data_IF_696396027457
#
_entry.id   IF_696396027457
#
_cell.length_a   1.000
_cell.length_b   1.000
_cell.length_c   1.000
_cell.angle_alpha   90.00
_cell.angle_beta   90.00
_cell.angle_gamma   90.00
#
_symmetry.space_group_name_H-M   'P 1'
#
loop_
_entity.id
_entity.type
_entity.pdbx_description
1 polymer ?
#
# COMPACT_ATOMS: atom_id res chain seq x y z
N UNK A 1 -17.32 72.34 -9.20
CA UNK A 1 -18.75 72.96 -8.27
C UNK A 1 -19.47 71.24 -8.25
N UNK A 2 -20.31 71.47 -7.21
CA UNK A 2 -21.22 70.20 -6.44
C UNK A 2 -22.51 70.19 -7.19
N UNK A 3 -23.05 69.08 -6.76
CA UNK A 3 -24.52 69.07 -6.69
C UNK A 3 -24.94 68.18 -5.54
N UNK A 4 -25.98 68.85 -4.51
CA UNK A 4 -26.82 69.12 -3.72
C UNK A 4 -27.09 67.04 -3.24
N UNK A 5 -27.28 66.81 -1.89
CA UNK A 5 -28.57 67.39 -1.06
C UNK A 5 -29.40 66.77 -1.23
N UNK A 6 -30.28 65.82 -0.10
CA UNK A 6 -29.72 65.47 1.21
C UNK A 6 -31.02 64.41 1.42
N UNK A 7 -31.10 64.02 2.50
CA UNK A 7 -31.63 64.96 4.48
C UNK A 7 -31.39 64.60 5.32
N UNK A 8 -31.75 63.16 6.28
CA UNK A 8 -31.82 63.33 7.86
C UNK A 8 -32.84 61.47 7.99
N UNK A 9 -32.01 60.86 9.09
CA UNK A 9 -31.77 60.16 10.57
C UNK A 9 -33.70 60.79 11.07
N UNK A 10 -33.94 60.26 12.09
CA UNK A 10 -33.19 59.58 12.92
C UNK A 10 -34.02 57.94 13.63
N UNK A 11 -33.64 57.50 14.71
CA UNK A 11 -33.81 56.84 15.99
C UNK A 11 -34.59 55.32 16.14
N UNK A 12 -33.77 54.56 16.92
CA UNK A 12 -34.91 54.11 18.06
C UNK A 12 -35.98 52.52 17.80
N UNK A 13 -36.27 51.75 18.63
CA UNK A 13 -36.22 51.05 19.72
C UNK A 13 -36.60 49.81 20.38
N UNK A 14 -36.14 48.55 20.18
CA UNK A 14 -37.00 47.74 21.51
C UNK A 14 -38.22 46.94 20.88
N UNK A 15 -38.61 45.34 21.89
CA UNK A 15 -38.06 44.82 22.45
C UNK A 15 -39.03 43.96 22.50
N UNK A 16 -38.91 42.60 23.04
CA UNK A 16 -40.00 41.16 23.57
C UNK A 16 -39.00 40.35 22.98
N UNK A 17 -38.11 39.79 23.98
CA UNK A 17 -37.87 38.97 25.58
C UNK A 17 -39.29 37.94 26.27
N UNK A 18 -38.16 37.09 27.00
CA UNK A 18 -38.43 36.35 28.01
C UNK A 18 -37.12 35.96 28.25
N UNK A 19 -36.78 36.15 29.45
CA UNK A 19 -36.92 36.06 30.81
C UNK A 19 -36.87 34.19 31.46
N UNK A 20 -36.06 33.97 32.71
CA UNK A 20 -36.03 34.50 33.93
C UNK A 20 -34.29 33.98 33.85
N UNK A 21 -34.40 35.14 35.01
CA UNK A 21 -33.35 35.57 36.47
C UNK A 21 -33.03 34.85 37.30
N UNK A 22 -32.04 34.79 38.27
CA UNK A 22 -31.97 35.43 39.47
C UNK A 22 -30.98 36.13 40.02
N UNK A 23 -30.81 36.70 40.94
CA UNK A 23 -29.86 37.31 41.81
C UNK A 23 -28.72 36.76 42.36
N UNK A 24 -27.20 37.10 42.85
CA UNK A 24 -27.15 38.75 43.84
C UNK A 24 -25.68 38.76 43.67
N UNK A 25 -24.73 39.85 44.26
CA UNK A 25 -23.91 40.98 44.31
C UNK A 25 -23.03 40.01 45.05
N UNK A 26 -21.20 40.13 45.64
CA UNK A 26 -20.52 41.35 45.13
C UNK A 26 -19.44 41.30 44.90
N UNK A 27 -18.73 42.05 44.97
CA UNK A 27 -17.45 42.90 43.97
C UNK A 27 -16.58 42.37 45.35
N UNK A 28 -15.44 42.46 44.79
CA UNK A 28 -14.24 42.98 45.34
C UNK A 28 -12.36 43.28 44.25
N UNK A 29 -11.82 44.16 44.25
CA UNK A 29 -10.96 44.24 42.89
C UNK A 29 -9.14 43.87 43.79
N UNK A 30 -8.50 42.93 42.77
CA UNK A 30 -7.52 43.25 43.09
C UNK A 30 -6.47 42.68 42.32
N UNK A 31 -4.90 43.38 41.50
CA UNK A 31 -4.46 42.41 40.54
C UNK A 31 -3.06 41.52 41.06
N UNK A 32 -2.96 40.70 40.31
CA UNK A 32 -1.39 40.13 39.96
C UNK A 32 -0.73 39.71 38.66
N UNK A 33 0.01 40.27 38.44
CA UNK A 33 0.75 39.95 37.09
C UNK A 33 1.93 39.81 37.79
N UNK A 34 2.91 38.22 36.94
CA UNK A 34 4.07 38.25 37.36
C UNK A 34 4.68 37.85 36.04
N UNK A 35 5.97 37.64 35.70
CA UNK A 35 6.60 37.66 34.23
C UNK A 35 7.55 36.38 34.32
N UNK A 36 7.85 35.47 33.88
CA UNK A 36 9.25 34.99 33.45
C UNK A 36 10.42 35.72 33.60
N UNK A 37 11.38 34.91 34.37
CA UNK A 37 13.10 35.14 34.73
C UNK A 37 13.28 33.94 35.29
N UNK A 38 14.31 32.42 35.00
CA UNK A 38 15.73 32.89 34.13
C UNK A 38 16.04 31.93 34.97
N UNK A 39 17.05 31.22 35.06
CA UNK A 39 17.78 30.33 35.28
C UNK A 39 19.81 30.63 35.62
N UNK A 40 19.67 29.95 37.00
CA UNK A 40 21.48 29.43 37.01
C UNK A 40 21.87 29.22 38.20
N UNK A 41 22.40 27.87 37.88
CA UNK A 41 23.47 27.11 38.68
C UNK A 41 24.08 27.41 40.57
N UNK A 42 23.42 26.75 40.93
CA UNK A 42 24.82 25.59 41.41
C UNK A 42 24.55 24.38 42.87
N UNK A 43 25.14 23.70 42.18
CA UNK A 43 25.65 22.15 43.24
C UNK A 43 25.57 21.89 44.82
N UNK A 44 25.48 20.92 44.95
CA UNK A 44 25.65 20.31 46.62
C UNK A 44 23.91 20.05 47.54
N UNK A 45 24.17 18.87 48.09
CA UNK A 45 24.30 17.35 48.36
C UNK A 45 23.19 16.77 48.92
N UNK A 46 23.71 15.24 48.88
CA UNK A 46 23.09 14.16 49.72
C UNK A 46 22.13 14.97 50.72
N UNK A 47 20.68 13.94 50.77
CA UNK A 47 20.64 12.42 51.43
C UNK A 47 19.09 12.33 51.25
N UNK A 48 19.03 11.12 51.95
CA UNK A 48 18.21 9.83 51.74
C UNK A 48 16.66 9.71 52.43
N UNK A 49 15.32 9.42 52.01
CA UNK A 49 14.57 8.79 52.44
C UNK A 49 12.98 9.35 52.25
N UNK A 50 11.98 7.88 51.79
CA UNK A 50 10.62 8.39 51.72
C UNK A 50 10.03 8.18 52.57
N UNK A 51 8.70 9.25 52.88
CA UNK A 51 7.60 9.07 53.62
C UNK A 51 6.73 8.16 53.72
N UNK A 52 6.28 6.96 54.84
CA UNK A 52 5.14 6.37 54.23
C UNK A 52 3.95 7.31 54.78
N UNK A 53 2.74 7.08 53.82
CA UNK A 53 1.73 8.15 54.63
C UNK A 53 0.57 6.54 54.89
N UNK A 54 0.35 6.70 56.44
CA UNK A 54 -0.37 5.69 56.98
C UNK A 54 -1.65 6.39 57.36
N UNK A 55 -2.83 6.01 56.61
CA UNK A 55 -4.10 6.28 56.90
C UNK A 55 -5.03 5.58 57.87
N UNK A 56 -5.24 6.05 59.02
CA UNK A 56 -5.55 5.25 59.74
C UNK A 56 -7.36 5.69 60.14
N UNK A 57 -8.49 4.84 60.19
CA UNK A 57 -9.86 4.56 59.80
C UNK A 57 -9.84 4.31 61.57
N UNK A 58 -11.09 4.96 62.03
CA UNK A 58 -11.72 4.50 63.44
C UNK A 58 -12.44 3.26 63.39
N UNK A 59 -12.91 2.08 64.14
CA UNK A 59 -13.80 1.42 64.52
C UNK A 59 -15.09 2.09 65.20
N UNK A 60 -15.56 1.43 65.06
CA UNK A 60 -17.25 1.83 65.24
C UNK A 60 -17.70 0.13 65.98
N UNK A 61 -18.62 -0.28 66.84
CA UNK A 61 -18.23 -1.80 67.15
C UNK A 61 -20.09 -1.89 67.76
N UNK A 62 -20.52 -3.16 66.58
CA UNK A 62 -21.86 -3.81 67.18
C UNK A 62 -22.28 -4.44 65.87
N UNK A 63 -23.14 -5.27 66.12
CA UNK A 63 -22.82 -6.75 67.22
C UNK A 63 -22.71 -8.14 66.05
N UNK A 64 -22.90 -9.50 66.37
CA UNK A 64 -22.51 -10.50 66.16
C UNK A 64 -23.04 -11.46 64.80
N UNK A 65 -22.77 -11.81 63.94
CA UNK A 65 -22.84 -12.28 62.61
C UNK A 65 -24.48 -13.30 62.44
N UNK A 66 -24.50 -13.10 60.99
CA UNK A 66 -25.17 -14.09 60.28
C UNK A 66 -24.56 -14.33 59.12
N UNK A 67 -24.29 -16.19 58.94
CA UNK A 67 -23.68 -16.56 57.69
C UNK A 67 -24.52 -16.88 56.52
N UNK A 68 -24.45 -15.70 55.92
CA UNK A 68 -24.81 -15.16 53.99
C UNK A 68 -23.88 -16.31 53.46
N UNK A 69 -23.82 -17.32 52.55
CA UNK A 69 -23.51 -18.21 51.93
C UNK A 69 -23.32 -17.21 50.59
N UNK A 70 -23.13 -16.59 50.51
CA UNK A 70 -23.15 -15.39 49.21
C UNK A 70 -22.53 -16.03 47.52
N UNK A 71 -22.55 -16.80 47.26
CA UNK A 71 -21.82 -17.22 46.20
C UNK A 71 -22.07 -16.33 45.23
N UNK A 72 -20.35 -15.88 45.18
CA UNK A 72 -20.07 -15.14 43.87
C UNK A 72 -19.75 -15.78 42.84
N UNK A 73 -20.93 -15.61 41.82
CA UNK A 73 -20.89 -16.48 40.64
C UNK A 73 -19.71 -15.35 39.75
N UNK A 74 -18.48 -15.80 39.98
CA UNK A 74 -17.63 -14.49 39.11
C UNK A 74 -17.85 -14.87 37.28
N UNK A 75 -19.01 -14.32 37.13
CA UNK A 75 -19.18 -14.17 35.64
C UNK A 75 -18.04 -13.63 34.77
N UNK A 76 -17.42 -14.01 34.49
CA UNK A 76 -15.88 -13.69 33.47
C UNK A 76 -16.94 -13.66 32.09
N UNK A 77 -16.74 -12.34 31.91
CA UNK A 77 -17.42 -11.79 30.55
C UNK A 77 -15.93 -11.72 29.78
N UNK A 78 -16.34 -12.91 28.98
CA UNK A 78 -14.62 -12.80 27.80
C UNK A 78 -15.10 -11.90 26.63
N UNK A 79 -14.27 -10.77 27.20
CA UNK A 79 -14.27 -9.95 26.12
C UNK A 79 -13.89 -10.43 24.42
N UNK A 80 -14.69 -11.19 23.82
CA UNK A 80 -13.79 -11.41 22.66
C UNK A 80 -13.65 -9.95 21.17
N UNK A 81 -12.10 -9.39 21.69
CA UNK A 81 -11.23 -8.71 20.86
C UNK A 81 -11.94 -8.80 19.44
N UNK A 82 -12.34 -8.13 19.09
CA UNK A 82 -12.50 -8.20 17.26
C UNK A 82 -11.07 -7.44 16.67
N UNK A 83 -9.90 -8.56 16.82
CA UNK A 83 -8.75 -7.59 16.16
C UNK A 83 -9.57 -7.22 14.36
N UNK A 84 -9.28 -6.52 14.06
CA UNK A 84 -9.43 -6.70 12.77
C UNK A 84 -8.30 -6.58 12.16
N UNK A 85 -8.01 -8.06 11.05
CA UNK A 85 -7.37 -8.76 10.57
C UNK A 85 -7.46 -7.75 9.54
N UNK A 86 -6.49 -6.68 9.07
CA UNK A 86 -5.91 -5.99 8.17
C UNK A 86 -5.32 -6.21 6.85
N UNK A 87 -6.40 -6.88 5.90
CA UNK A 87 -6.11 -8.18 5.01
C UNK A 87 -4.99 -7.50 3.91
N UNK A 88 -5.70 -6.47 3.14
CA UNK A 88 -5.32 -5.85 2.10
C UNK A 88 -4.96 -4.15 2.38
N UNK A 89 -4.71 -3.77 1.12
CA UNK A 89 -4.16 -1.92 1.14
C UNK A 89 -4.86 -0.96 0.26
N UNK A 90 -4.55 0.30 0.74
CA UNK A 90 -4.82 1.39 -0.54
C UNK A 90 -4.09 2.53 -0.16
N UNK A 91 -3.32 3.03 -1.10
CA UNK A 91 -2.42 4.17 -0.94
C UNK A 91 -3.46 5.27 -1.47
N UNK A 92 -3.55 6.15 0.24
CA UNK A 92 -4.62 6.44 0.21
C UNK A 92 -4.10 8.40 0.73
N UNK A 93 -2.84 8.39 0.70
CA UNK A 93 -2.42 10.38 0.51
C UNK A 93 -0.95 9.91 -0.29
N UNK A 94 -0.60 10.95 -0.75
CA UNK A 94 0.65 12.27 -1.36
C UNK A 94 1.16 13.05 -0.33
N UNK A 95 2.62 12.91 0.27
CA UNK A 95 3.02 14.19 0.40
C UNK A 95 4.18 14.58 -0.23
N UNK A 96 3.84 16.04 -0.46
CA UNK A 96 4.85 16.48 -1.41
C UNK A 96 5.10 17.80 -0.40
N UNK A 97 6.57 18.64 -1.04
CA UNK A 97 6.82 19.56 -0.25
C UNK A 97 6.83 19.91 1.07
N UNK A 98 6.53 18.76 2.26
CA UNK A 98 6.33 18.80 3.19
C UNK A 98 5.20 19.16 3.69
N UNK A 99 3.90 19.28 2.72
CA UNK A 99 2.58 19.31 3.48
C UNK A 99 1.98 17.34 2.94
N UNK A 100 0.99 16.99 3.68
CA UNK A 100 -0.21 15.88 3.63
C UNK A 100 -1.09 16.13 3.48
N UNK A 101 -1.12 15.38 2.19
CA UNK A 101 -2.54 15.69 1.00
C UNK A 101 -3.25 15.06 2.11
N UNK A 102 -4.96 15.62 1.92
CA UNK A 102 -5.89 14.59 2.16
C UNK A 102 -5.94 13.13 1.44
N UNK A 103 -7.06 12.84 2.25
CA UNK A 103 -7.14 11.30 1.67
C UNK A 103 -7.86 11.42 0.22
N UNK A 104 -7.36 11.14 -0.98
CA UNK A 104 -7.05 10.62 -2.43
C UNK A 104 -7.67 12.12 -3.04
N UNK A 105 -6.91 13.29 -2.20
CA UNK A 105 -6.73 14.59 -2.69
C UNK A 105 -5.68 14.32 -3.86
N UNK A 106 -5.78 14.43 -5.08
CA UNK A 106 -4.56 14.22 -6.18
C UNK A 106 -4.25 12.55 -6.29
N UNK A 107 -5.34 11.92 -5.79
CA UNK A 107 -5.37 10.30 -6.36
C UNK A 107 -6.50 9.67 -6.44
N UNK A 108 -6.34 8.36 -7.63
CA UNK A 108 -7.51 7.73 -7.84
C UNK A 108 -7.77 6.91 -6.95
N UNK A 109 -8.12 7.15 -5.78
CA UNK A 109 -8.48 5.80 -4.75
C UNK A 109 -9.58 4.81 -5.21
N UNK A 110 -9.57 3.46 -4.93
CA UNK A 110 -10.53 2.56 -5.26
C UNK A 110 -11.31 3.09 -4.25
N UNK A 111 -12.43 1.82 -4.09
CA UNK A 111 -13.83 2.07 -3.11
C UNK A 111 -13.73 1.04 -2.18
N UNK A 112 -12.80 -0.23 -2.41
CA UNK A 112 -12.19 -1.20 -1.34
C UNK A 112 -11.00 -1.19 -1.37
N UNK A 113 -10.27 -2.63 -0.77
CA UNK A 113 -8.98 -2.63 -0.64
C UNK A 113 -8.47 -3.84 -1.58
N UNK A 114 -9.32 -4.34 -2.09
CA UNK A 114 -9.60 -5.90 -2.75
C UNK A 114 -8.44 -5.52 -3.73
N UNK A 115 -7.49 -6.28 -4.39
CA UNK A 115 -6.40 -6.00 -5.39
C UNK A 115 -6.74 -6.70 -6.82
N UNK A 116 -5.95 -6.22 -7.83
CA UNK A 116 -6.14 -6.59 -9.21
C UNK A 116 -5.30 -8.00 -9.25
N UNK A 117 -5.38 -9.09 -9.63
CA UNK A 117 -4.98 -10.00 -10.04
C UNK A 117 -4.52 -10.52 -11.64
N UNK A 118 -5.34 -10.37 -12.20
CA UNK A 118 -5.07 -10.27 -13.63
C UNK A 118 -3.81 -9.37 -14.30
N UNK A 119 -2.83 -9.63 -14.78
CA UNK A 119 -2.06 -8.14 -15.02
C UNK A 119 -2.36 -8.28 -16.95
N UNK A 120 -3.32 -8.90 -17.38
CA UNK A 120 -3.52 -8.42 -18.64
C UNK A 120 -4.62 -7.20 -19.10
N UNK A 121 -5.18 -6.95 -17.42
CA UNK A 121 -6.40 -6.33 -17.79
C UNK A 121 -6.17 -4.87 -17.77
N UNK A 122 -6.70 -4.01 -18.38
CA UNK A 122 -6.38 -2.21 -17.79
C UNK A 122 -6.38 -1.98 -16.51
N UNK A 123 -6.53 -2.36 -15.53
CA UNK A 123 -7.00 -1.93 -14.03
C UNK A 123 -5.69 -1.87 -13.48
N UNK A 124 -4.56 -2.99 -14.16
CA UNK A 124 -3.24 -3.38 -13.61
C UNK A 124 -2.63 -1.61 -13.93
N UNK A 125 -3.12 -1.22 -14.67
CA UNK A 125 -2.59 0.35 -14.60
C UNK A 125 -2.55 1.16 -13.31
N UNK A 126 -3.64 1.43 -13.20
CA UNK A 126 -4.58 2.86 -12.19
C UNK A 126 -5.25 2.28 -11.16
N UNK A 127 -5.19 0.59 -10.64
CA UNK A 127 -6.54 -0.21 -10.17
C UNK A 127 -7.35 0.11 -11.26
N UNK A 128 -9.12 -0.21 -11.06
CA UNK A 128 -9.78 -0.35 -11.99
C UNK A 128 -10.90 -1.58 -11.68
N UNK A 129 -11.67 -2.62 -12.44
CA UNK A 129 -12.59 -3.38 -12.08
C UNK A 129 -11.45 -4.59 -11.57
N UNK A 130 -11.93 -5.24 -10.16
CA UNK A 130 -13.66 -5.05 -9.79
C UNK A 130 -13.69 -3.85 -9.02
N UNK A 131 -12.73 -3.20 -9.06
CA UNK A 131 -13.06 -2.39 -7.57
C UNK A 131 -13.17 -0.53 -8.03
N UNK A 132 -13.96 0.01 -8.16
CA UNK A 132 -14.29 1.12 -8.74
C UNK A 132 -13.36 2.40 -8.23
N UNK A 133 -12.78 3.04 -9.04
CA UNK A 133 -11.88 4.40 -8.56
C UNK A 133 -12.21 5.71 -8.42
N UNK A 134 -12.01 6.57 -7.19
CA UNK A 134 -12.76 7.46 -7.73
C UNK A 134 -12.00 8.91 -8.34
N UNK A 135 -12.29 9.24 -8.76
CA UNK A 135 -11.45 10.47 -9.86
C UNK A 135 -11.45 11.72 -8.49
N UNK A 136 -9.83 12.06 -9.00
CA UNK A 136 -9.67 13.09 -7.91
C UNK A 136 -9.21 14.16 -9.63
N UNK A 137 -9.99 15.76 -8.99
CA UNK A 137 -9.73 16.95 -9.84
C UNK A 137 -8.50 17.94 -9.27
N UNK A 138 -7.79 17.36 -8.55
CA UNK A 138 -6.01 17.69 -7.96
C UNK A 138 -5.38 17.43 -8.44
N UNK A 139 -4.37 17.95 -9.00
CA UNK A 139 -3.01 17.89 -9.71
C UNK A 139 -2.08 18.51 -8.35
N UNK A 140 -0.93 17.60 -8.10
CA UNK A 140 -0.37 17.86 -7.17
C UNK A 140 1.17 18.32 -7.60
N UNK A 141 1.64 19.53 -6.83
CA UNK A 141 2.83 20.24 -7.68
C UNK A 141 4.08 19.24 -6.54
N UNK A 142 4.93 19.01 -7.78
CA UNK A 142 6.39 18.18 -7.00
C UNK A 142 7.97 18.69 -7.86
N UNK A 143 8.44 18.88 -6.71
CA UNK A 143 9.56 19.33 -7.57
C UNK A 143 10.83 18.29 -8.05
N UNK A 144 11.80 18.27 -8.89
CA UNK A 144 12.18 17.21 -10.06
C UNK A 144 13.47 17.04 -8.88
N UNK A 145 13.57 15.83 -8.21
CA UNK A 145 14.95 15.47 -7.29
C UNK A 145 14.63 15.51 -5.76
N UNK A 146 13.56 15.93 -5.86
CA UNK A 146 12.64 15.69 -4.38
C UNK A 146 12.31 14.32 -3.65
N UNK A 147 12.03 14.16 -2.75
CA UNK A 147 11.23 12.82 -2.05
C UNK A 147 9.39 13.58 -1.90
N UNK A 148 8.92 12.46 -2.57
CA UNK A 148 7.66 12.52 -2.01
C UNK A 148 7.61 11.47 -0.99
N UNK A 149 6.16 11.42 -0.74
CA UNK A 149 5.93 9.60 0.17
C UNK A 149 4.28 9.65 0.18
N UNK A 150 4.28 8.17 -0.03
CA UNK A 150 2.93 8.11 -0.41
C UNK A 150 2.50 7.36 1.17
N UNK A 151 1.37 6.91 1.27
CA UNK A 151 1.02 6.20 2.31
C UNK A 151 -0.08 5.36 2.14
N UNK A 152 -0.05 4.34 2.29
CA UNK A 152 -0.64 2.75 2.53
C UNK A 152 -1.12 2.61 3.81
N UNK A 153 -2.71 2.18 3.47
CA UNK A 153 -3.47 2.26 4.46
C UNK A 153 -4.64 0.76 4.47
N UNK A 154 -4.86 0.26 5.62
CA UNK A 154 -6.21 -1.12 5.03
C UNK A 154 -7.22 -0.52 4.48
N UNK A 155 -7.88 1.16 4.83
CA UNK A 155 -9.00 1.52 4.82
C UNK A 155 -8.97 2.99 4.34
N UNK A 156 -9.62 3.61 3.44
CA UNK A 156 -9.54 4.81 3.04
C UNK A 156 -9.46 5.52 4.90
N UNK A 157 -10.11 4.88 5.84
CA UNK A 157 -10.22 5.54 7.55
C UNK A 157 -9.39 4.89 8.23
N UNK A 158 -8.16 4.40 7.75
CA UNK A 158 -7.41 4.03 8.42
C UNK A 158 -6.14 4.28 9.11
N UNK A 159 -5.17 4.36 9.62
CA UNK A 159 -4.26 4.99 10.31
C UNK A 159 -2.73 4.13 10.17
N UNK A 160 -1.91 4.72 10.07
CA UNK A 160 -0.21 4.31 10.15
C UNK A 160 -0.23 3.14 11.08
N UNK A 161 -1.04 2.83 12.36
CA UNK A 161 -0.79 1.18 12.53
C UNK A 161 -1.70 0.11 12.11
N UNK A 162 -2.71 0.34 10.92
CA UNK A 162 -3.49 0.07 10.06
C UNK A 162 -2.99 0.42 8.27
N UNK A 163 -2.52 -1.23 7.83
CA UNK A 163 -1.47 -0.78 6.79
C UNK A 163 -1.43 -1.67 5.64
N UNK A 164 -1.49 -3.13 5.81
CA UNK A 164 -1.63 -4.50 5.02
C UNK A 164 -1.42 -5.26 6.14
N UNK A 165 -1.84 -6.52 5.76
CA UNK A 165 -1.61 -8.15 6.89
C UNK A 165 -0.19 -8.36 6.44
N UNK A 166 0.65 -8.87 8.02
CA UNK A 166 1.86 -9.46 7.80
C UNK A 166 2.24 -10.41 6.91
N UNK A 167 1.08 -11.40 6.69
CA UNK A 167 1.33 -12.39 5.31
C UNK A 167 1.36 -11.59 4.07
N UNK A 168 1.48 -10.60 3.82
CA UNK A 168 1.47 -10.04 2.30
C UNK A 168 2.74 -9.71 2.17
N UNK A 169 3.35 -10.40 2.13
CA UNK A 169 5.29 -10.41 2.15
C UNK A 169 5.12 -9.74 0.55
N UNK A 170 6.43 -9.51 0.21
CA UNK A 170 6.38 -8.86 -1.55
C UNK A 170 7.44 -7.82 -1.70
N UNK A 171 7.22 -7.23 -2.83
CA UNK A 171 7.99 -6.30 -3.17
C UNK A 171 6.90 -4.86 -2.84
N UNK A 172 7.64 -3.37 -2.94
CA UNK A 172 7.00 -2.48 -3.08
C UNK A 172 7.72 -1.35 -4.47
N UNK A 173 7.12 -0.83 -5.22
CA UNK A 173 7.62 -0.15 -6.22
C UNK A 173 6.88 1.12 -6.35
N UNK A 174 7.46 2.52 -6.94
CA UNK A 174 6.49 3.17 -7.69
C UNK A 174 7.10 3.29 -8.98
N UNK A 175 6.13 3.95 -10.28
CA UNK A 175 6.67 3.81 -11.42
C UNK A 175 5.82 5.58 -12.09
N UNK A 176 6.14 6.14 -13.25
CA UNK A 176 5.85 7.13 -13.40
C UNK A 176 5.55 7.33 -15.06
N UNK A 177 4.61 7.97 -15.31
CA UNK A 177 4.15 7.98 -16.69
C UNK A 177 3.83 9.83 -17.30
N UNK A 178 4.75 10.11 -18.33
CA UNK A 178 4.15 11.65 -18.75
C UNK A 178 2.96 11.57 -19.22
N UNK A 179 2.61 12.41 -18.57
CA UNK A 179 0.92 12.67 -19.32
C UNK A 179 0.48 14.09 -19.89
N UNK A 180 -0.64 14.34 -20.77
CA UNK A 180 -0.95 15.94 -21.23
C UNK A 180 -1.62 16.26 -20.31
N UNK A 181 -2.61 16.13 -19.68
CA UNK A 181 -3.80 16.27 -18.25
C UNK A 181 -3.57 14.93 -17.37
N UNK A 182 -3.09 15.26 -16.40
CA UNK A 182 -3.01 14.01 -14.84
C UNK A 182 -4.51 13.57 -14.69
N UNK A 183 -5.41 14.37 -14.62
CA UNK A 183 -6.90 14.11 -14.37
C UNK A 183 -7.52 13.46 -15.18
N UNK A 184 -7.15 13.67 -16.48
CA UNK A 184 -8.17 12.72 -17.67
C UNK A 184 -7.23 11.56 -17.84
N UNK A 185 -6.21 11.51 -18.43
CA UNK A 185 -5.15 10.24 -18.89
C UNK A 185 -5.39 9.19 -17.70
N UNK A 186 -5.99 8.14 -18.60
CA UNK A 186 -6.42 7.14 -17.75
C UNK A 186 -5.02 5.75 -17.68
N UNK A 187 -3.87 6.34 -17.90
CA UNK A 187 -2.95 5.62 -17.54
C UNK A 187 -2.60 4.56 -17.98
N UNK A 188 -3.69 3.60 -18.85
CA UNK A 188 -3.96 2.63 -20.01
C UNK A 188 -2.40 2.98 -20.94
N UNK A 189 -1.74 1.29 -20.86
CA UNK A 189 -0.67 1.88 -22.84
C UNK A 189 0.35 2.15 -21.76
N UNK A 190 1.03 2.64 -23.12
CA UNK A 190 2.94 3.08 -22.94
C UNK A 190 3.03 3.93 -22.01
N UNK A 191 4.07 4.30 -21.76
CA UNK A 191 4.81 5.37 -21.45
C UNK A 191 5.00 4.88 -19.85
N UNK A 192 4.95 3.93 -19.11
CA UNK A 192 5.52 3.94 -17.54
C UNK A 192 7.09 3.50 -17.52
N UNK A 193 7.78 4.01 -16.39
CA UNK A 193 8.88 4.06 -16.34
C UNK A 193 9.18 3.70 -14.68
N UNK A 194 9.87 2.49 -14.40
CA UNK A 194 10.12 2.62 -12.95
C UNK A 194 11.40 3.46 -12.42
N UNK A 195 10.85 4.15 -11.01
CA UNK A 195 11.59 5.25 -10.18
C UNK A 195 12.12 4.57 -8.96
N UNK A 196 11.51 3.37 -8.50
CA UNK A 196 11.56 2.87 -7.33
C UNK A 196 11.29 1.56 -7.08
N UNK A 197 11.93 0.77 -6.71
CA UNK A 197 11.58 -0.73 -6.09
C UNK A 197 12.54 -0.99 -4.76
N UNK A 198 11.79 -2.08 -3.72
CA UNK A 198 12.31 -2.77 -2.87
C UNK A 198 11.94 -4.35 -3.00
N UNK A 199 12.13 -5.39 -2.65
CA UNK A 199 11.92 -6.40 -3.12
C UNK A 199 12.23 -7.13 -1.45
N UNK A 200 12.63 -8.63 -1.88
CA UNK A 200 13.10 -9.36 -0.66
C UNK A 200 14.66 -9.13 -0.29
N UNK A 201 15.10 -8.78 1.02
CA UNK A 201 16.35 -8.56 1.09
C UNK A 201 17.13 -9.69 1.77
N UNK A 202 18.07 -10.58 1.24
CA UNK A 202 18.54 -11.71 1.92
C UNK A 202 19.18 -11.38 2.76
N UNK A 203 20.22 -10.45 3.76
CA UNK A 203 20.65 -10.09 4.55
C UNK A 203 19.90 -10.00 5.74
N UNK A 204 18.71 -9.27 6.07
CA UNK A 204 18.09 -8.72 7.00
C UNK A 204 16.52 -10.06 7.17
N UNK A 205 16.34 -11.08 5.80
CA UNK A 205 15.25 -11.77 5.59
C UNK A 205 13.94 -11.12 5.66
N UNK A 206 14.12 -9.76 5.86
CA UNK A 206 12.52 -8.88 5.34
C UNK A 206 12.24 -8.59 3.54
N UNK A 207 10.85 -8.38 3.60
CA UNK A 207 10.62 -8.21 2.24
C UNK A 207 10.14 -6.43 2.38
N UNK A 208 10.11 -5.71 1.49
CA UNK A 208 9.94 -4.57 1.43
C UNK A 208 8.42 -4.19 1.96
N UNK A 209 7.67 -5.02 2.07
CA UNK A 209 6.55 -4.76 2.96
C UNK A 209 6.52 -4.83 4.09
N UNK A 210 7.40 -5.87 4.79
CA UNK A 210 7.84 -5.58 6.54
C UNK A 210 8.32 -4.50 6.83
N UNK A 211 9.40 -3.67 6.14
CA UNK A 211 9.87 -1.97 5.83
C UNK A 211 8.60 -1.17 6.08
N UNK A 212 7.76 -1.29 5.48
CA UNK A 212 6.88 -0.63 5.11
C UNK A 212 5.45 -0.87 6.03
N UNK A 213 5.03 -1.73 6.61
CA UNK A 213 4.50 -1.80 7.65
C UNK A 213 5.38 -1.43 8.95
N UNK A 214 6.75 -1.66 8.85
CA UNK A 214 7.25 -1.07 10.20
C UNK A 214 7.40 0.37 9.79
N UNK A 215 7.30 0.83 8.72
CA UNK A 215 7.38 2.37 8.78
C UNK A 215 6.33 3.36 8.38
N UNK A 216 5.01 2.46 9.03
CA UNK A 216 3.87 2.85 9.35
C UNK A 216 2.92 2.92 8.22
N UNK A 217 3.31 2.30 7.03
CA UNK A 217 2.66 2.34 5.88
C UNK A 217 3.41 3.47 4.90
N UNK A 218 4.44 4.22 5.33
CA UNK A 218 4.91 5.47 4.57
C UNK A 218 6.31 5.26 3.70
N UNK A 219 5.65 4.99 2.46
CA UNK A 219 6.88 4.64 1.41
C UNK A 219 7.32 6.06 0.62
N UNK A 220 9.06 5.72 0.94
CA UNK A 220 9.53 7.51 0.34
C UNK A 220 9.80 6.92 -1.14
N UNK A 221 9.62 7.85 -2.25
CA UNK A 221 10.08 8.05 -3.14
C UNK A 221 10.63 9.03 -3.88
N UNK A 222 12.12 9.10 -4.34
CA UNK A 222 12.52 10.27 -5.19
C UNK A 222 11.84 10.71 -6.57
N UNK A 223 11.72 11.78 -6.88
CA UNK A 223 11.36 11.95 -8.20
C UNK A 223 13.00 12.27 -8.85
N UNK A 224 12.95 11.72 -9.87
CA UNK A 224 14.16 11.87 -10.92
C UNK A 224 14.75 13.37 -10.94
N UNK A 225 15.74 13.86 -11.15
CA UNK A 225 15.81 14.93 -11.28
C UNK A 225 16.16 15.44 -12.54
N UNK A 226 16.54 14.66 -13.23
CA UNK A 226 16.77 14.73 -15.06
C UNK A 226 15.38 14.30 -15.83
N UNK A 227 13.93 14.03 -15.35
CA UNK A 227 12.88 14.57 -16.36
C UNK A 227 12.57 15.66 -16.88
N UNK A 228 11.86 15.34 -17.60
CA UNK A 228 10.77 16.61 -18.13
C UNK A 228 9.87 17.40 -17.64
N UNK A 229 9.76 18.69 -17.27
CA UNK A 229 8.33 19.46 -16.16
C UNK A 229 7.15 19.17 -17.00
N UNK A 230 6.12 19.29 -16.09
CA UNK A 230 4.79 19.23 -16.02
C UNK A 230 4.33 17.76 -16.08
N UNK A 231 3.13 17.90 -16.52
CA UNK A 231 1.87 16.42 -15.61
C UNK A 231 2.89 15.47 -15.90
N UNK A 232 2.56 14.57 -15.03
CA UNK A 232 2.59 12.81 -14.94
C UNK A 232 1.78 12.10 -13.89
N UNK A 233 1.09 10.88 -14.11
CA UNK A 233 0.96 10.19 -13.33
C UNK A 233 2.52 9.62 -12.44
N UNK A 234 1.73 8.63 -10.79
CA UNK A 234 2.97 8.35 -10.35
C UNK A 234 2.26 7.50 -9.53
N UNK A 235 2.17 6.21 -10.34
CA UNK A 235 1.76 4.75 -9.51
C UNK A 235 2.75 4.40 -8.51
N UNK A 236 2.29 4.48 -7.33
CA UNK A 236 2.88 3.39 -5.99
C UNK A 236 2.13 1.97 -6.39
N UNK A 237 3.27 1.19 -6.45
CA UNK A 237 2.65 -0.58 -6.42
C UNK A 237 2.87 -1.52 -5.29
N UNK A 238 2.32 -2.15 -4.88
CA UNK A 238 2.26 -3.52 -3.59
C UNK A 238 2.44 -4.67 -4.53
N UNK A 239 3.12 -5.57 -4.75
CA UNK A 239 2.52 -7.08 -4.55
C UNK A 239 2.64 -7.78 -3.37
N UNK A 240 1.37 -8.57 -2.96
CA UNK A 240 1.38 -9.47 -1.91
C UNK A 240 1.47 -11.08 -2.89
N UNK A 241 2.58 -11.94 -2.10
CA UNK A 241 3.19 -13.04 -3.28
C UNK A 241 2.27 -14.17 -1.92
N UNK A 242 1.67 -14.07 -1.07
CA UNK A 242 1.56 -14.76 0.35
C UNK A 242 0.46 -16.57 -0.61
N UNK A 243 -0.17 -15.90 -1.73
CA UNK A 243 -0.77 -17.01 -2.71
C UNK A 243 -0.32 -17.19 -4.03
N UNK A 244 1.09 -16.57 -4.58
CA UNK A 244 1.44 -16.36 -5.96
C UNK A 244 2.23 -17.95 -6.14
N UNK A 245 1.94 -18.82 -5.60
CA UNK A 245 2.52 -20.23 -5.80
C UNK A 245 1.63 -21.13 -7.50
N UNK A 246 0.22 -20.14 -7.56
CA UNK A 246 -0.40 -20.40 -8.90
C UNK A 246 -0.57 -19.35 -9.76
N UNK A 247 -1.08 -19.46 -10.68
CA UNK A 247 -1.33 -18.37 -11.90
C UNK A 247 -2.45 -17.53 -11.13
N UNK A 248 -2.26 -15.96 -11.46
CA UNK A 248 -3.40 -15.08 -10.90
C UNK A 248 -3.40 -15.31 -9.47
N UNK A 249 -2.30 -16.00 -8.63
CA UNK A 249 -2.56 -16.01 -6.94
C UNK A 249 -1.64 -14.61 -6.83
N UNK A 250 -1.20 -14.09 -7.18
CA UNK A 250 -0.22 -12.88 -6.98
C UNK A 250 -1.17 -11.94 -6.74
N UNK A 251 -1.07 -10.73 -5.95
CA UNK A 251 -2.48 -9.60 -5.69
C UNK A 251 -1.90 -8.60 -5.15
N UNK A 252 -1.96 -7.42 -6.65
CA UNK A 252 -1.47 -5.98 -6.57
C UNK A 252 -2.35 -5.06 -6.92
N UNK A 253 -1.58 -4.19 -5.57
CA UNK A 253 -2.32 -2.82 -5.19
C UNK A 253 -1.75 -1.65 -5.74
N UNK A 254 -2.56 -1.13 -6.63
CA UNK A 254 -1.75 0.16 -7.64
C UNK A 254 -3.26 1.38 -7.45
N UNK A 255 -2.64 2.67 -6.87
CA UNK A 255 -3.33 4.07 -7.14
C UNK A 255 -2.46 4.93 -8.40
N UNK A 256 -2.87 5.51 -8.83
CA UNK A 256 -2.42 7.09 -9.59
C UNK A 256 -2.94 7.81 -9.20
N UNK A 257 -1.73 8.61 -8.60
CA UNK A 257 -1.28 10.29 -7.84
C UNK A 257 -1.20 11.02 -9.55
N UNK A 258 -1.41 12.32 -9.29
CA UNK A 258 -1.27 13.39 -9.88
C UNK A 258 -0.99 14.12 -9.97
N UNK A 259 0.25 14.48 -10.50
CA UNK A 259 1.40 15.34 -10.12
C UNK A 259 1.92 16.14 -11.31
N UNK A 260 2.62 17.83 -11.03
CA UNK A 260 2.63 18.28 -11.96
C UNK A 260 4.60 18.54 -11.52
N UNK A 261 5.55 18.22 -11.92
CA UNK A 261 6.74 17.72 -11.80
C UNK A 261 7.42 19.66 -12.55
N UNK A 262 8.31 20.15 -11.41
CA UNK A 262 8.79 21.60 -11.60
C UNK A 262 9.94 21.52 -11.39
N UNK A 263 10.87 21.69 -12.30
CA UNK A 263 12.79 22.23 -12.01
C UNK A 263 13.37 21.22 -12.08
N UNK A 264 12.67 19.79 -13.35
CA UNK A 264 13.64 19.00 -13.92
C UNK A 264 14.49 19.84 -15.25
N UNK A 265 15.30 18.78 -15.30
CA UNK A 265 16.18 19.22 -16.52
C UNK A 265 15.70 19.17 -17.60
N UNK A 266 15.01 18.02 -18.10
CA UNK A 266 14.44 17.66 -19.32
C UNK A 266 15.72 16.76 -20.01
N UNK A 267 16.85 16.49 -19.14
CA UNK A 267 18.06 16.03 -20.49
C UNK A 267 17.78 14.40 -20.66
N UNK A 268 17.24 13.94 -19.61
CA UNK A 268 16.97 12.06 -19.75
C UNK A 268 15.32 12.01 -19.99
N UNK A 269 15.54 11.18 -21.24
CA UNK A 269 13.90 10.53 -22.02
C UNK A 269 14.27 9.09 -21.29
N UNK A 270 13.32 8.44 -20.15
CA UNK A 270 13.32 7.58 -19.91
C UNK A 270 13.29 6.31 -20.97
N UNK A 271 13.73 5.00 -21.25
CA UNK A 271 13.20 4.29 -21.99
C UNK A 271 11.47 3.91 -21.40
N UNK A 272 10.55 3.34 -22.20
CA UNK A 272 9.47 3.07 -21.15
C UNK A 272 8.76 1.83 -21.65
N UNK A 273 7.65 1.24 -20.58
CA UNK A 273 6.51 -0.33 -21.01
C UNK A 273 5.46 0.39 -20.98
N UNK A 274 4.55 -0.32 -21.15
CA UNK A 274 2.69 -0.49 -21.21
C UNK A 274 2.56 -1.14 -20.09
N UNK A 275 1.38 -0.69 -19.16
CA UNK A 275 0.36 -1.26 -18.44
C UNK A 275 -0.87 -1.45 -18.81
N UNK A 276 -1.53 -2.55 -19.43
CA UNK A 276 -0.54 -4.43 -19.26
C UNK A 276 0.44 -4.06 -20.48
N UNK A 277 1.07 -5.31 -19.96
CA UNK A 277 1.98 -5.39 -21.30
C UNK A 277 3.55 -5.61 -20.10
N UNK A 278 3.70 -4.74 -19.36
CA UNK A 278 5.20 -5.11 -18.29
C UNK A 278 5.13 -6.01 -17.77
N UNK A 279 3.85 -6.97 -17.65
CA UNK A 279 3.66 -7.75 -16.79
C UNK A 279 3.43 -9.19 -17.58
N UNK A 280 3.97 -10.17 -17.08
CA UNK A 280 3.27 -11.53 -17.56
C UNK A 280 3.24 -12.25 -16.07
N UNK A 281 1.83 -13.30 -16.22
CA UNK A 281 1.05 -14.46 -15.27
C UNK A 281 2.47 -15.47 -14.76
N UNK A 282 2.94 -15.17 -15.64
CA UNK A 282 4.28 -16.31 -15.62
C UNK A 282 5.91 -16.00 -14.98
N UNK A 283 6.04 -14.45 -15.04
CA UNK A 283 7.08 -14.12 -15.00
C UNK A 283 7.85 -14.35 -13.23
N UNK A 284 8.99 -15.11 -12.93
CA UNK A 284 9.21 -15.32 -11.53
C UNK A 284 9.24 -14.48 -10.64
N UNK A 285 8.92 -13.09 -10.82
CA UNK A 285 8.12 -12.00 -9.36
C UNK A 285 7.11 -12.21 -9.31
N UNK A 286 6.29 -12.73 -9.99
CA UNK A 286 4.73 -13.05 -9.98
C UNK A 286 4.18 -14.21 -10.28
N UNK A 287 4.62 -15.16 -10.75
CA UNK A 287 4.20 -16.59 -10.14
C UNK A 287 5.51 -17.13 -9.54
N UNK A 288 5.13 -17.29 -8.09
CA UNK A 288 6.40 -17.24 -7.02
C UNK A 288 5.41 -17.99 -5.92
N UNK A 289 6.36 -19.25 -5.15
CA UNK A 289 6.79 -19.54 -3.88
C UNK A 289 7.00 -19.03 -2.65
N UNK A 290 6.60 -18.29 -2.06
CA UNK A 290 6.79 -17.52 -0.63
C UNK A 290 7.77 -18.48 0.27
N UNK A 291 7.00 -19.80 0.26
CA UNK A 291 7.47 -20.80 0.89
C UNK A 291 8.26 -21.82 1.03
N UNK A 292 9.42 -21.45 -0.06
CA UNK A 292 10.51 -22.33 -0.18
C UNK A 292 12.06 -21.34 0.20
N UNK A 293 13.40 -22.34 0.79
CA UNK A 293 14.30 -21.61 1.23
C UNK A 293 14.91 -22.59 0.39
N UNK A 294 16.41 -21.49 0.07
CA UNK A 294 16.17 -20.07 -0.06
C UNK A 294 15.63 -19.63 -0.85
N UNK A 295 15.04 -18.01 0.00
CA UNK A 295 13.99 -17.17 -1.18
C UNK A 295 15.38 -16.66 -2.14
N UNK A 296 15.18 -16.62 -3.48
CA UNK A 296 15.51 -16.52 -4.63
C UNK A 296 14.68 -15.46 -5.54
N UNK A 297 14.52 -13.96 -5.01
CA UNK A 297 13.37 -13.02 -5.66
C UNK A 297 13.73 -12.23 -7.13
N UNK A 298 13.22 -11.93 -7.99
CA UNK A 298 13.12 -11.25 -9.07
C UNK A 298 11.98 -10.48 -9.01
N UNK A 299 12.48 -8.91 -8.67
CA UNK A 299 11.46 -8.10 -9.15
C UNK A 299 10.54 -7.60 -10.29
N UNK A 300 9.16 -7.75 -10.94
CA UNK A 300 8.91 -7.74 -12.08
C UNK A 300 8.88 -6.91 -12.74
N UNK A 301 8.61 -6.21 -14.06
CA UNK A 301 8.83 -5.19 -15.23
C UNK A 301 9.97 -4.66 -15.23
N UNK A 302 10.61 -3.51 -15.67
CA UNK A 302 11.68 -2.93 -16.24
C UNK A 302 12.51 -2.86 -14.94
N UNK A 303 14.31 -2.38 -15.14
CA UNK A 303 14.89 -1.85 -14.46
C UNK A 303 14.58 -0.43 -14.04
N UNK A 304 14.74 0.03 -12.78
CA UNK A 304 14.89 1.33 -12.22
C UNK A 304 15.57 2.68 -13.11
N UNK A 305 14.77 3.19 -13.62
CA UNK A 305 15.32 4.47 -14.60
C UNK A 305 16.36 5.23 -13.45
N UNK A 306 17.53 5.59 -13.52
CA UNK A 306 18.15 6.90 -13.09
C UNK A 306 19.07 7.71 -14.06
N UNK A 307 19.14 8.80 -13.81
CA UNK A 307 19.56 9.99 -14.13
C UNK A 307 21.47 10.26 -14.40
N UNK A 308 21.85 8.61 -14.34
CA UNK A 308 23.37 9.25 -15.30
C UNK A 308 23.65 8.77 -16.51
N UNK A 309 22.56 9.45 -17.24
CA UNK A 309 22.78 9.18 -18.81
C UNK A 309 22.56 7.34 -19.32
N UNK A 310 22.57 6.38 -18.62
CA UNK A 310 22.72 5.01 -18.92
C UNK A 310 21.26 4.67 -19.46
N UNK A 311 20.46 4.78 -19.64
CA UNK A 311 19.12 4.18 -20.23
C UNK A 311 19.09 3.53 -21.57
N UNK A 312 20.00 2.93 -21.75
CA UNK A 312 20.10 1.58 -23.00
C UNK A 312 19.43 0.30 -22.71
N UNK A 313 18.33 0.02 -23.56
CA UNK A 313 17.92 -1.31 -23.51
C UNK A 313 18.65 -2.11 -22.53
N UNK A 314 19.11 -2.34 -21.95
CA UNK A 314 19.72 -4.16 -21.34
C UNK A 314 18.71 -4.74 -21.92
N UNK A 315 18.55 -5.12 -23.05
CA UNK A 315 18.11 -6.88 -23.43
C UNK A 315 18.45 -7.85 -22.32
N UNK A 316 17.62 -8.81 -21.99
CA UNK A 316 18.06 -9.87 -20.85
C UNK A 316 19.58 -10.11 -22.48
N UNK A 317 20.80 -10.69 -21.46
CA UNK A 317 21.91 -11.00 -22.59
C UNK A 317 21.46 -12.40 -23.43
N UNK A 318 21.19 -11.54 -24.49
CA UNK A 318 21.21 -12.85 -25.65
C UNK A 318 22.33 -13.66 -25.49
N UNK A 319 21.75 -15.41 -24.86
CA UNK A 319 23.14 -16.51 -24.96
C UNK A 319 23.08 -16.94 -25.96
N UNK A 320 24.27 -16.16 -26.54
CA UNK A 320 25.09 -16.68 -27.87
C UNK A 320 25.11 -18.39 -27.35
N UNK A 321 24.71 -19.06 -28.53
CA UNK A 321 25.02 -20.58 -28.26
C UNK A 321 26.11 -20.93 -27.81
N UNK A 322 27.18 -20.88 -26.92
CA UNK A 322 28.49 -21.31 -26.39
C UNK A 322 28.45 -23.12 -26.88
N UNK A 323 28.79 -23.96 -27.94
CA UNK A 323 29.09 -24.96 -28.38
C UNK A 323 29.10 -25.78 -27.35
N UNK A 324 29.04 -26.71 -26.63
CA UNK A 324 29.19 -27.24 -25.31
C UNK A 324 30.20 -28.50 -25.97
N UNK A 325 31.56 -28.57 -25.35
CA UNK A 325 32.57 -29.48 -25.74
C UNK A 325 31.94 -31.49 -25.44
N UNK A 326 32.06 -31.59 -26.60
CA UNK A 326 31.26 -33.37 -26.37
C UNK A 326 31.89 -34.02 -25.60
N UNK A 327 31.14 -34.81 -24.87
CA UNK A 327 31.64 -35.52 -23.66
C UNK A 327 30.49 -36.41 -23.64
N UNK A 328 31.09 -37.35 -23.79
CA UNK A 328 30.56 -38.88 -24.18
C UNK A 328 29.08 -39.07 -22.91
N UNK A 329 27.66 -39.69 -23.84
CA UNK A 329 26.95 -39.90 -23.31
C UNK A 329 27.15 -41.44 -22.11
N UNK A 330 26.66 -40.88 -20.97
CA UNK A 330 26.60 -41.89 -20.42
C UNK A 330 24.90 -43.74 -20.70
N UNK A 331 25.43 -44.90 -20.56
CA UNK A 331 24.43 -45.87 -21.00
C UNK A 331 22.86 -45.45 -20.61
N UNK A 332 22.11 -45.58 -21.40
CA UNK A 332 20.55 -45.25 -21.62
C UNK A 332 19.97 -47.34 -20.61
N UNK A 333 19.83 -46.66 -19.16
CA UNK A 333 19.26 -47.29 -18.87
C UNK A 333 17.38 -47.63 -19.01
N UNK A 334 17.12 -48.90 -19.61
CA UNK A 334 15.37 -49.22 -20.06
C UNK A 334 14.89 -49.46 -18.77
N UNK A 335 14.10 -48.96 -18.33
CA UNK A 335 13.17 -49.03 -17.40
C UNK A 335 11.73 -49.79 -17.71
N UNK A 336 10.96 -50.55 -17.65
CA UNK A 336 9.83 -50.89 -18.10
C UNK A 336 9.02 -51.70 -16.90
N UNK A 337 8.15 -51.11 -16.81
CA UNK A 337 6.89 -50.99 -15.94
C UNK A 337 5.28 -50.54 -16.91
N UNK A 338 3.82 -51.38 -16.88
CA UNK A 338 3.33 -51.42 -17.29
C UNK A 338 2.03 -50.96 -18.12
N UNK A 339 1.26 -50.17 -18.71
CA UNK A 339 0.30 -49.30 -18.68
C UNK A 339 -0.69 -49.41 -18.10
N UNK A 340 -0.81 -48.48 -17.04
CA UNK A 340 -2.10 -48.53 -16.53
C UNK A 340 -4.20 -48.05 -17.50
N UNK A 341 -4.49 -49.29 -17.56
CA UNK A 341 -5.63 -48.85 -17.89
C UNK A 341 -6.82 -47.98 -18.18
N UNK A 342 -7.26 -46.22 -18.65
CA UNK A 342 -8.85 -46.58 -18.79
C UNK A 342 -9.05 -45.28 -18.05
N UNK A 343 -8.37 -44.00 -18.29
CA UNK A 343 -9.33 -42.69 -18.79
C UNK A 343 -8.38 -41.89 -19.64
N UNK A 344 -9.07 -41.46 -20.83
CA UNK A 344 -8.65 -39.94 -21.11
C UNK A 344 -8.39 -38.82 -20.15
N UNK A 345 -8.33 -37.42 -20.42
CA UNK A 345 -8.44 -36.54 -19.66
C UNK A 345 -10.02 -36.34 -20.15
N UNK A 346 -10.46 -35.96 -18.95
CA UNK A 346 -12.04 -35.57 -18.63
C UNK A 346 -12.23 -34.19 -19.53
N UNK A 347 -13.45 -33.85 -19.94
CA UNK A 347 -13.95 -32.97 -20.39
C UNK A 347 -13.47 -31.69 -19.59
N UNK A 348 -13.06 -30.49 -20.61
CA UNK A 348 -11.86 -29.40 -20.05
C UNK A 348 -10.71 -29.63 -19.34
N UNK A 349 -10.19 -30.58 -19.52
CA UNK A 349 -8.55 -30.84 -18.52
C UNK A 349 -7.72 -31.34 -19.63
N UNK A 350 -6.55 -31.08 -19.32
CA UNK A 350 -5.44 -30.82 -20.57
C UNK A 350 -5.58 -32.42 -20.97
N UNK A 351 -4.91 -31.92 -22.27
CA UNK A 351 -4.54 -33.41 -23.17
C UNK A 351 -3.34 -33.36 -23.85
N UNK A 352 -2.96 -32.16 -23.64
CA UNK A 352 -1.40 -32.26 -24.43
C UNK A 352 -0.83 -30.83 -24.17
N UNK A 353 0.37 -30.75 -25.09
CA UNK A 353 1.08 -29.27 -25.01
C UNK A 353 2.54 -29.90 -24.55
N UNK A 354 3.74 -29.07 -25.21
CA UNK A 354 4.89 -29.26 -24.85
C UNK A 354 5.16 -29.27 -23.78
N UNK A 355 5.80 -30.67 -22.87
CA UNK A 355 6.57 -30.84 -21.74
C UNK A 355 4.96 -31.66 -20.87
N UNK A 356 3.82 -32.07 -21.59
CA UNK A 356 2.85 -32.70 -21.01
C UNK A 356 2.90 -34.32 -20.68
N UNK A 357 3.15 -34.56 -19.89
CA UNK A 357 3.00 -36.14 -19.51
C UNK A 357 1.78 -37.03 -19.08
N UNK A 358 0.84 -36.54 -19.16
CA UNK A 358 -0.56 -37.33 -18.84
C UNK A 358 -1.17 -37.47 -20.20
N UNK A 359 -2.65 -37.53 -19.95
CA UNK A 359 -3.39 -38.33 -20.86
C UNK A 359 -3.23 -37.03 -21.93
N UNK A 360 -2.84 -38.32 -23.63
CA UNK A 360 -3.24 -37.45 -25.03
C UNK A 360 -4.45 -37.64 -25.45
N UNK A 361 -5.39 -38.13 -24.79
CA UNK A 361 -6.76 -38.43 -25.00
C UNK A 361 -7.77 -37.82 -24.03
N UNK A 362 -9.26 -37.77 -25.04
CA UNK A 362 -10.15 -37.33 -24.18
C UNK A 362 -11.22 -38.24 -23.46
N UNK A 363 -11.95 -38.48 -22.58
CA UNK A 363 -12.51 -39.56 -22.25
C UNK A 363 -13.95 -38.89 -22.41
N UNK A 364 -13.94 -37.66 -22.52
CA UNK A 364 -15.54 -36.80 -24.01
C UNK A 364 -14.97 -35.39 -24.46
N UNK A 365 -15.35 -35.36 -25.56
CA UNK A 365 -15.37 -34.46 -26.60
C UNK A 365 -13.81 -34.61 -27.40
N UNK A 366 -12.93 -33.78 -27.97
CA UNK A 366 -12.32 -33.31 -28.72
C UNK A 366 -10.80 -32.83 -27.87
N UNK A 367 -9.03 -33.46 -28.38
CA UNK A 367 -8.71 -32.80 -27.82
C UNK A 367 -8.63 -31.06 -28.46
N UNK A 368 -8.09 -30.04 -28.47
CA UNK A 368 -7.59 -28.71 -29.07
C UNK A 368 -6.73 -28.01 -28.87
N UNK A 369 -5.73 -28.29 -29.56
CA UNK A 369 -4.82 -27.49 -28.88
C UNK A 369 -5.12 -25.56 -28.57
N UNK A 370 -4.72 -24.86 -27.72
CA UNK A 370 -5.11 -23.64 -27.42
C UNK A 370 -3.69 -23.05 -27.71
N UNK A 371 -2.64 -23.37 -27.40
CA UNK A 371 -1.34 -23.29 -27.53
C UNK A 371 -0.13 -24.50 -28.00
N UNK A 372 0.79 -24.04 -28.23
CA UNK A 372 2.16 -25.00 -27.95
C UNK A 372 2.31 -25.49 -26.89
N UNK A 373 1.66 -25.35 -25.65
CA UNK A 373 1.83 -26.24 -24.50
C UNK A 373 0.87 -26.17 -23.71
N UNK A 374 -0.32 -26.29 -24.37
CA UNK A 374 -1.37 -26.22 -23.66
C UNK A 374 -2.61 -26.91 -24.74
N UNK A 375 -3.14 -28.30 -24.75
CA UNK A 375 -4.64 -28.50 -25.17
C UNK A 375 -5.61 -29.37 -24.31
N UNK A 376 -6.62 -28.52 -24.78
CA UNK A 376 -7.71 -28.64 -23.83
C UNK A 376 -9.18 -30.00 -24.50
N UNK A 377 -9.16 -30.94 -23.81
CA UNK A 377 -10.73 -31.27 -24.17
C UNK A 377 -11.59 -30.72 -23.97
N UNK A 378 -12.54 -30.18 -25.22
CA UNK A 378 -13.54 -29.49 -25.53
C UNK A 378 -14.29 -30.23 -26.55
N UNK A 379 -15.59 -29.90 -26.30
CA UNK A 379 -16.89 -30.69 -26.66
C UNK A 379 -16.58 -30.66 -28.73
#
# INVERSE_FOLDING_TARGET
MPGFNTLRVPKKYQDGSLAFLCRERQSFDSRLRCSRSYISHSSLVLFVFPFVYQSTCCFLQSPRPQIFNMKFSSSVVAAAALTGASAHTIMTNLVSNGVVNGVGVGIRVPSYDGPITDVSTSDIACNGGPNPTTPSNVVIDVKAGSTVQTYWRHTLTSTSSDVIDSSHKGPVMAYMKKVTDAKTDTGIGGGWFKISQDGYDSSSKLWAVDKLISNGGVQSITIPSCIANGQYLLRGEIIALHAASSTNGAQFYMECAQINVTGGTGSVSPATVSLPGAYKSTDPGILFNLYVSPISYTIPGPSVFSCSGGGGVTTPPATTPTTPATTAPPPQQTSTTPPTTGTGSPLYGQCGGTGWTGPTTCASGTCKATNEWYSQCLP
#
